data_IF_406623199630
#
_entry.id   IF_406623199630
#
_cell.length_a   1.000
_cell.length_b   1.000
_cell.length_c   1.000
_cell.angle_alpha   90.00
_cell.angle_beta   90.00
_cell.angle_gamma   90.00
#
_symmetry.space_group_name_H-M   'P 1'
#
loop_
_entity.id
_entity.type
_entity.pdbx_description
1 polymer ?
#
# COMPACT_ATOMS: atom_id res chain seq x y z
N UNK A 1 -8.06 -18.72 3.38
CA UNK A 1 -8.15 -18.83 2.18
C UNK A 1 -9.19 -17.65 1.42
N UNK A 2 -10.30 -17.09 1.70
CA UNK A 2 -10.82 -16.10 0.61
C UNK A 2 -10.30 -14.79 1.08
N UNK A 3 -9.25 -14.60 1.72
CA UNK A 3 -8.48 -13.60 1.57
C UNK A 3 -7.47 -13.40 0.92
N UNK A 4 -7.03 -14.75 0.69
CA UNK A 4 -6.00 -14.44 -0.71
C UNK A 4 -6.50 -14.58 -2.24
N UNK A 5 -7.91 -15.28 -2.12
CA UNK A 5 -8.61 -15.20 -3.18
C UNK A 5 -8.43 -13.76 -3.99
N UNK A 6 -8.76 -12.93 -3.07
CA UNK A 6 -9.13 -11.65 -2.89
C UNK A 6 -8.27 -11.09 -3.33
N UNK A 7 -7.11 -10.76 -3.14
CA UNK A 7 -5.49 -10.50 -3.23
C UNK A 7 -5.46 -10.65 -4.50
N UNK A 8 -4.71 -12.35 -4.93
CA UNK A 8 -4.51 -12.77 -5.73
C UNK A 8 -5.86 -12.18 -7.28
N UNK A 9 -7.04 -12.11 -6.95
CA UNK A 9 -7.77 -11.71 -8.02
C UNK A 9 -7.79 -9.70 -8.40
N UNK A 10 -7.34 -9.24 -7.65
CA UNK A 10 -6.49 -7.78 -7.33
C UNK A 10 -5.28 -7.54 -8.28
N UNK A 11 -5.02 -8.91 -8.23
CA UNK A 11 -3.20 -8.97 -8.88
C UNK A 11 -2.21 -8.51 -8.18
N UNK A 12 -2.00 -9.11 -6.74
CA UNK A 12 -1.41 -9.37 -6.08
C UNK A 12 -0.75 -10.75 -6.07
N UNK A 13 0.60 -10.72 -6.28
CA UNK A 13 1.11 -11.86 -6.48
C UNK A 13 1.33 -13.05 -4.66
N UNK A 14 0.63 -13.40 -4.19
CA UNK A 14 1.09 -14.16 -2.71
C UNK A 14 1.07 -15.36 -2.78
N UNK A 15 1.26 -15.59 -3.97
CA UNK A 15 2.36 -17.23 -4.11
C UNK A 15 3.65 -17.04 -3.69
N UNK A 16 4.43 -16.07 -4.48
CA UNK A 16 5.70 -15.85 -4.58
C UNK A 16 6.04 -15.28 -3.19
N UNK A 17 5.62 -14.48 -3.03
CA UNK A 17 5.59 -14.57 -0.91
C UNK A 17 5.04 -15.39 -0.34
N UNK A 18 4.32 -16.05 -0.43
CA UNK A 18 4.16 -17.35 0.42
C UNK A 18 5.59 -18.33 0.30
N UNK A 19 5.92 -18.21 -0.73
CA UNK A 19 7.45 -18.96 -0.88
C UNK A 19 8.39 -18.63 -0.15
N UNK A 20 8.77 -16.87 -0.40
CA UNK A 20 9.97 -16.25 0.23
C UNK A 20 9.85 -16.34 1.67
N UNK A 21 8.57 -16.37 2.36
CA UNK A 21 8.52 -16.98 3.48
C UNK A 21 8.90 -18.50 4.22
N UNK A 22 8.49 -19.38 3.38
CA UNK A 22 8.74 -20.73 3.59
C UNK A 22 7.62 -21.83 3.08
N UNK A 23 7.12 -21.34 2.90
CA UNK A 23 5.55 -21.79 2.68
C UNK A 23 4.40 -20.85 3.79
N UNK A 24 4.99 -20.29 4.64
CA UNK A 24 4.26 -20.12 6.27
C UNK A 24 2.94 -18.54 6.19
N UNK A 25 2.21 -19.75 5.34
CA UNK A 25 0.40 -18.74 5.03
C UNK A 25 0.30 -18.05 6.28
N UNK A 26 0.73 -18.78 7.24
CA UNK A 26 -0.34 -18.09 8.81
C UNK A 26 0.60 -16.78 8.81
N UNK A 27 2.26 -16.85 8.34
CA UNK A 27 2.70 -15.54 8.58
C UNK A 27 2.74 -14.39 7.91
N UNK A 28 2.21 -14.82 6.93
CA UNK A 28 1.99 -13.74 5.45
C UNK A 28 0.75 -13.31 5.80
N UNK A 29 -0.35 -14.02 6.72
CA UNK A 29 -1.63 -13.29 7.04
C UNK A 29 -1.05 -12.08 8.41
N UNK A 30 -0.71 -12.92 8.96
CA UNK A 30 -0.25 -11.71 10.30
C UNK A 30 0.64 -10.45 9.93
N UNK A 31 1.38 -10.78 8.39
CA UNK A 31 1.75 -9.62 8.47
C UNK A 31 0.95 -8.63 7.51
N UNK A 32 -0.08 -9.18 6.56
CA UNK A 32 -0.97 -8.50 5.82
C UNK A 32 -2.19 -7.48 7.10
N UNK A 33 -2.16 -8.39 8.20
CA UNK A 33 -2.66 -7.52 9.54
C UNK A 33 -2.03 -6.25 9.97
N UNK A 34 -1.03 -6.72 10.18
CA UNK A 34 0.04 -5.36 10.24
C UNK A 34 0.01 -4.47 9.49
N UNK A 35 0.11 -4.98 7.95
CA UNK A 35 -0.19 -3.31 7.31
C UNK A 35 -1.45 -2.62 7.49
N UNK A 36 -2.53 -3.05 8.21
CA UNK A 36 -3.61 -2.06 8.50
C UNK A 36 -3.82 -1.00 9.73
N UNK A 37 -2.20 -1.41 10.00
CA UNK A 37 -1.49 -0.39 11.44
C UNK A 37 -0.42 0.35 10.93
N UNK A 38 0.13 0.22 9.69
CA UNK A 38 0.91 0.91 8.92
C UNK A 38 0.69 2.45 8.91
N UNK A 39 1.24 3.79 9.39
CA UNK A 39 0.79 4.84 9.27
C UNK A 39 1.35 5.59 8.06
N UNK A 40 2.50 4.46 7.33
CA UNK A 40 3.70 5.36 6.24
C UNK A 40 2.88 5.55 5.06
N UNK A 41 1.87 5.23 4.98
CA UNK A 41 0.67 6.33 3.84
C UNK A 41 0.28 7.39 4.70
N UNK A 42 -0.85 7.24 5.33
CA UNK A 42 -1.09 8.77 6.11
C UNK A 42 -0.10 9.96 6.89
N UNK A 43 0.78 9.27 6.70
CA UNK A 43 2.03 10.24 7.21
C UNK A 43 2.81 10.74 5.51
N UNK A 44 2.76 10.11 4.52
CA UNK A 44 2.85 10.30 3.38
C UNK A 44 2.54 11.76 3.01
N UNK A 45 1.20 11.38 3.03
CA UNK A 45 0.14 12.27 2.89
C UNK A 45 0.13 13.56 3.22
N UNK A 46 0.37 13.62 4.61
CA UNK A 46 0.22 14.88 6.01
C UNK A 46 1.38 15.70 5.28
N UNK A 47 3.32 14.81 4.88
CA UNK A 47 4.34 15.33 4.43
C UNK A 47 4.10 16.55 3.56
N UNK A 48 3.34 15.92 2.22
CA UNK A 48 3.03 16.30 1.27
C UNK A 48 2.18 17.70 1.54
N UNK A 49 1.17 17.67 2.50
CA UNK A 49 0.24 18.24 2.18
C UNK A 49 1.02 20.31 2.85
N UNK A 50 1.85 19.47 3.84
CA UNK A 50 2.85 20.36 4.81
C UNK A 50 3.89 20.74 3.82
N UNK A 51 4.11 20.40 2.75
CA UNK A 51 5.36 20.50 1.61
C UNK A 51 6.98 20.01 2.10
N UNK A 52 6.69 18.90 3.01
CA UNK A 52 7.72 18.41 4.04
C UNK A 52 8.72 17.60 2.78
N UNK A 53 9.55 18.01 1.70
CA UNK A 53 9.61 16.42 0.92
C UNK A 53 11.20 15.77 1.66
N UNK A 54 11.20 16.12 2.50
CA UNK A 54 12.50 15.25 3.16
C UNK A 54 11.34 14.06 3.78
N UNK A 55 10.41 15.00 4.19
CA UNK A 55 9.45 13.67 5.81
C UNK A 55 8.71 13.19 4.33
N UNK A 56 8.18 13.32 3.25
CA UNK A 56 7.99 12.61 2.56
C UNK A 56 8.42 11.33 1.63
N UNK A 57 9.79 11.54 1.09
CA UNK A 57 10.73 10.88 1.21
C UNK A 57 10.79 9.84 2.25
N UNK A 58 11.10 9.96 3.38
CA UNK A 58 11.15 9.17 4.24
C UNK A 58 10.04 8.27 4.16
N UNK A 59 8.53 8.61 3.92
CA UNK A 59 7.56 7.55 4.48
C UNK A 59 7.66 7.04 3.30
N UNK A 60 7.62 7.49 1.73
CA UNK A 60 7.45 6.89 0.79
C UNK A 60 8.63 5.79 0.57
N UNK A 61 9.62 5.92 1.30
CA UNK A 61 10.46 4.76 1.07
C UNK A 61 10.31 3.61 2.02
N UNK A 62 9.75 4.07 3.39
CA UNK A 62 9.07 2.88 4.20
C UNK A 62 8.06 1.93 3.21
N UNK A 63 7.13 3.01 2.54
CA UNK A 63 5.99 2.24 2.35
C UNK A 63 6.25 1.00 0.83
N UNK A 64 7.04 1.94 0.20
CA UNK A 64 7.91 0.92 -0.75
C UNK A 64 8.27 -0.23 -0.54
N UNK A 65 9.11 -0.12 0.90
CA UNK A 65 9.63 -1.86 1.35
C UNK A 65 8.23 -2.62 1.57
N UNK A 66 7.29 -1.73 2.59
CA UNK A 66 6.40 -2.67 3.16
C UNK A 66 5.96 -2.94 1.59
N UNK A 67 5.83 -2.80 0.58
CA UNK A 67 5.07 -2.77 -0.52
C UNK A 67 5.98 -4.28 -1.40
N UNK A 68 6.76 -4.04 -1.00
CA UNK A 68 7.90 -5.11 -1.51
C UNK A 68 7.85 -6.67 -0.73
N UNK A 69 7.64 -6.29 0.61
CA UNK A 69 7.51 -7.34 1.33
C UNK A 69 6.04 -7.88 1.56
N UNK A 70 5.35 -7.78 0.85
CA UNK A 70 3.34 -7.66 0.55
C UNK A 70 3.03 -8.54 -0.53
N UNK A 71 4.22 -7.95 -1.60
CA UNK A 71 3.83 -8.08 -3.07
C UNK A 71 2.87 -7.68 -3.28
N UNK A 72 2.59 -6.16 -2.92
CA UNK A 72 1.70 -5.52 -3.73
C UNK A 72 2.61 -4.52 -4.97
N UNK A 73 3.00 -5.34 -6.11
CA UNK A 73 3.56 -4.63 -7.07
C UNK A 73 3.29 -3.55 -7.54
N UNK A 74 2.19 -3.42 -8.09
CA UNK A 74 1.53 -1.83 -8.24
C UNK A 74 1.68 -0.59 -7.33
N UNK A 75 1.38 -0.65 -6.39
CA UNK A 75 2.10 0.41 -5.19
C UNK A 75 3.76 0.30 -4.41
N UNK A 76 4.20 -0.71 -5.07
CA UNK A 76 5.50 -0.58 -4.93
C UNK A 76 6.22 0.17 -6.38
N UNK A 77 5.63 -0.09 -7.68
CA UNK A 77 5.72 0.55 -8.76
C UNK A 77 5.69 1.91 -7.99
N UNK A 78 4.45 2.45 -8.14
CA UNK A 78 3.91 4.09 -7.83
C UNK A 78 4.69 4.60 -7.25
N UNK A 79 5.18 3.82 -5.85
CA UNK A 79 6.47 4.46 -4.63
C UNK A 79 7.88 4.70 -4.99
N UNK A 80 8.46 4.04 -6.19
CA UNK A 80 9.55 3.90 -7.12
C UNK A 80 9.29 5.21 -7.83
N UNK A 81 8.49 5.36 -8.52
CA UNK A 81 7.67 6.77 -9.57
C UNK A 81 8.33 7.74 -8.45
N UNK A 82 7.42 7.90 -7.48
CA UNK A 82 7.05 8.94 -6.95
C UNK A 82 8.65 9.46 -6.20
N UNK A 83 9.03 8.80 -5.61
CA UNK A 83 10.36 8.84 -5.27
C UNK A 83 11.54 9.10 -5.78
N UNK A 84 11.54 8.60 -7.67
CA UNK A 84 12.42 9.38 -8.19
C UNK A 84 11.68 10.84 -8.56
N UNK A 85 11.15 10.78 -8.82
CA UNK A 85 10.67 12.34 -9.37
C UNK A 85 10.62 13.15 -7.81
N UNK A 86 10.18 13.27 -6.74
CA UNK A 86 10.78 14.17 -5.45
C UNK A 86 12.48 13.97 -5.31
N UNK A 87 13.24 13.23 -6.35
CA UNK A 87 14.68 13.13 -6.51
C UNK A 87 15.15 14.48 -7.56
N UNK A 88 14.02 14.45 -8.79
CA UNK A 88 14.33 15.38 -9.80
C UNK A 88 13.92 16.34 -9.87
N UNK A 89 13.21 16.70 -8.58
CA UNK A 89 12.18 18.16 -7.87
C UNK A 89 11.12 18.44 -8.71
N UNK A 90 10.66 17.57 -9.73
CA UNK A 90 9.64 17.18 -10.77
C UNK A 90 8.38 17.15 -9.38
N UNK A 91 7.87 17.88 -9.32
CA UNK A 91 6.72 18.07 -8.18
C UNK A 91 5.25 18.14 -8.77
N UNK A 92 5.25 18.59 -9.61
CA UNK A 92 4.30 18.86 -11.14
C UNK A 92 3.93 17.08 -11.30
N UNK A 93 4.59 16.28 -11.38
CA UNK A 93 4.82 15.09 -12.25
C UNK A 93 4.33 14.02 -11.78
N UNK A 94 4.09 13.95 -10.17
CA UNK A 94 3.42 12.78 -9.71
C UNK A 94 2.02 12.51 -9.09
N UNK A 95 1.53 13.52 -9.03
CA UNK A 95 -0.32 14.19 -8.98
C UNK A 95 -0.43 12.77 -9.01
N UNK A 96 -0.34 12.36 -10.39
CA UNK A 96 -1.55 11.43 -10.86
C UNK A 96 -0.99 10.11 -9.90
N UNK A 97 0.27 10.04 -10.07
CA UNK A 97 0.72 8.54 -9.41
C UNK A 97 0.38 8.45 -7.50
N UNK A 98 0.26 9.82 -6.91
CA UNK A 98 -0.06 10.01 -6.21
C UNK A 98 -1.69 9.97 -5.86
N UNK A 99 -2.34 10.24 -6.64
CA UNK A 99 -4.01 9.67 -6.76
C UNK A 99 -4.11 7.92 -6.64
N UNK A 100 -3.41 7.25 -7.91
CA UNK A 100 -3.08 6.14 -8.25
C UNK A 100 -2.54 5.39 -7.20
N UNK A 101 -1.85 5.92 -6.18
CA UNK A 101 -1.00 5.26 -4.94
C UNK A 101 -1.83 4.95 -3.99
N UNK A 102 -3.09 6.57 -3.64
CA UNK A 102 -4.44 6.88 -3.09
C UNK A 102 -5.50 5.73 -3.32
N UNK A 103 -5.71 5.38 -4.42
CA UNK A 103 -6.69 4.50 -4.86
C UNK A 103 -6.34 2.83 -4.59
N UNK A 104 -5.06 2.93 -4.90
CA UNK A 104 -4.44 1.56 -4.56
C UNK A 104 -4.50 1.04 -3.09
N UNK A 105 -4.27 2.13 -2.75
CA UNK A 105 -4.18 1.87 -0.90
C UNK A 105 -5.28 1.93 -0.27
N UNK A 106 -6.51 2.00 -0.62
CA UNK A 106 -7.85 2.27 -0.18
C UNK A 106 -8.32 0.99 -0.32
N UNK A 107 -8.12 0.45 -1.96
CA UNK A 107 -8.59 -1.17 -2.19
C UNK A 107 -7.77 -2.19 -1.21
N UNK A 108 -6.48 -1.94 -1.19
CA UNK A 108 -6.11 -2.84 -0.16
C UNK A 108 -6.32 -2.90 0.87
N UNK A 109 -6.67 -1.95 1.40
CA UNK A 109 -7.01 -1.98 3.04
C UNK A 109 -8.59 -2.48 3.18
N UNK A 110 -9.85 -2.31 1.97
CA UNK A 110 -10.68 -2.86 1.92
C UNK A 110 -10.80 -4.20 2.31
N UNK A 111 -9.99 -4.91 0.98
CA UNK A 111 -9.60 -6.16 0.87
C UNK A 111 -9.30 -6.96 2.49
N UNK A 112 -7.94 -6.02 2.85
CA UNK A 112 -7.77 -7.16 4.29
C UNK A 112 -8.39 -6.28 4.81
N UNK A 113 -9.61 -5.48 5.34
CA UNK A 113 -10.37 -5.23 6.55
C UNK A 113 -11.89 -6.35 6.32
N UNK A 114 -11.54 -6.94 5.29
CA UNK A 114 -13.04 -7.99 4.72
C UNK A 114 -13.81 -7.18 4.62
N UNK A 115 -13.83 -5.51 4.28
CA UNK A 115 -15.00 -5.12 3.64
C UNK A 115 -14.74 -4.75 2.25
N UNK A 116 -15.16 -6.41 1.59
CA UNK A 116 -15.48 -6.18 0.30
C UNK A 116 -16.21 -5.37 -0.56
N UNK A 117 -16.00 -4.08 -1.62
CA UNK A 117 -16.29 -3.49 -1.96
C UNK A 117 -17.66 -3.45 -2.07
N UNK A 118 -18.65 -2.85 -0.95
CA UNK A 118 -19.89 -3.63 -0.96
C UNK A 118 -20.34 -3.70 0.60
N UNK A 119 -19.84 -3.44 1.55
CA UNK A 119 -20.08 -2.98 3.03
C UNK A 119 -20.04 -1.55 3.22
N UNK A 120 -21.52 -0.94 3.26
CA UNK A 120 -21.58 0.75 3.73
C UNK A 120 -21.25 0.43 5.09
N UNK A 121 -20.44 1.54 5.25
CA UNK A 121 -20.46 2.16 6.91
C UNK A 121 -21.34 2.36 7.07
N UNK A 122 -22.27 1.54 8.12
CA UNK A 122 -23.59 1.34 8.82
C UNK A 122 -22.92 2.55 9.82
N UNK A 123 -23.23 3.97 9.39
CA UNK A 123 -23.45 4.76 10.62
C UNK A 123 -24.85 4.49 10.88
N UNK A 124 -24.76 3.74 12.42
CA UNK A 124 -26.00 3.84 13.28
C UNK A 124 -25.37 4.80 14.46
N UNK A 125 -26.13 5.51 14.65
CA UNK A 125 -26.60 6.18 15.96
C UNK A 125 -25.63 6.55 16.96
#
# INVERSE_FOLDING_TARGET
>A
MELLKKLNKHGIDTESVITRLGGNVPLYLSICKKFLFDTSYPKLMEALSLGSISDAKMHIHTLKGVAANLGFQYMHALCKHILTAMEQCELKCFEHDINCLSDEYKIIIAILSDNGPGQKLNSSN
#
